data_IF_941529011279
#
_entry.id   IF_941529011279
#
_cell.length_a   1.000
_cell.length_b   1.000
_cell.length_c   1.000
_cell.angle_alpha   90.00
_cell.angle_beta   90.00
_cell.angle_gamma   90.00
#
_symmetry.space_group_name_H-M   'P 1'
#
loop_
_entity.id
_entity.type
_entity.pdbx_description
1 polymer ?
#
# COMPACT_ATOMS: atom_id res chain seq x y z
N UNK A 1 -55.13 10.30 19.48
CA UNK A 1 -53.93 9.24 18.60
C UNK A 1 -53.58 8.97 17.05
N UNK A 2 -52.57 8.90 17.15
CA UNK A 2 -51.73 9.11 15.50
C UNK A 2 -51.14 10.33 15.03
N UNK A 3 -49.66 10.44 15.58
CA UNK A 3 -48.74 11.40 14.77
C UNK A 3 -48.31 10.65 13.61
N UNK A 4 -47.99 10.78 12.16
CA UNK A 4 -47.25 10.47 11.49
C UNK A 4 -45.99 10.79 11.99
N UNK A 5 -45.08 9.72 11.37
CA UNK A 5 -43.34 10.15 11.84
C UNK A 5 -42.71 10.62 10.46
N UNK A 6 -42.15 11.72 10.76
CA UNK A 6 -41.59 12.52 9.89
C UNK A 6 -40.03 11.94 9.87
N UNK A 7 -39.88 10.66 8.53
CA UNK A 7 -38.34 10.36 8.71
C UNK A 7 -37.77 11.62 7.37
N UNK A 8 -37.04 12.11 8.31
CA UNK A 8 -35.98 12.80 7.82
C UNK A 8 -35.01 12.01 6.50
N UNK A 9 -35.09 11.51 5.67
CA UNK A 9 -34.07 11.42 4.96
C UNK A 9 -32.63 12.69 4.88
N UNK A 10 -31.54 12.30 5.41
CA UNK A 10 -31.03 13.21 4.98
C UNK A 10 -30.31 12.40 4.04
N UNK A 11 -30.30 13.30 2.79
CA UNK A 11 -29.80 12.68 1.46
C UNK A 11 -28.19 13.70 1.49
N UNK A 12 -27.07 12.51 0.92
CA UNK A 12 -26.13 13.45 1.29
C UNK A 12 -25.85 13.76 -0.19
N UNK A 13 -26.21 14.78 -0.78
CA UNK A 13 -25.63 15.19 -1.51
C UNK A 13 -24.04 15.15 -2.00
N UNK A 14 -23.80 13.69 -2.26
CA UNK A 14 -22.59 13.49 -3.05
C UNK A 14 -22.44 14.34 -4.63
N UNK A 15 -21.92 15.67 -4.32
CA UNK A 15 -21.30 16.28 -5.48
C UNK A 15 -20.77 15.33 -6.55
N UNK A 16 -21.62 15.00 -7.49
CA UNK A 16 -20.95 14.19 -8.44
C UNK A 16 -20.54 15.21 -9.36
N UNK A 17 -18.97 15.40 -9.19
CA UNK A 17 -17.82 16.02 -9.46
C UNK A 17 -17.51 14.77 -11.10
N UNK A 18 -17.48 15.51 -12.21
CA UNK A 18 -17.08 14.72 -13.34
C UNK A 18 -16.20 14.19 -13.38
N UNK A 19 -16.02 12.48 -13.40
CA UNK A 19 -15.35 11.61 -12.96
C UNK A 19 -13.71 11.71 -14.14
N UNK A 20 -13.88 12.56 -15.17
CA UNK A 20 -13.00 13.07 -15.86
C UNK A 20 -11.86 13.73 -14.67
N UNK A 21 -12.42 14.62 -13.92
CA UNK A 21 -11.82 15.57 -13.06
C UNK A 21 -11.36 15.10 -11.81
N UNK A 22 -11.76 13.56 -11.84
CA UNK A 22 -11.25 12.92 -10.57
C UNK A 22 -10.47 12.09 -10.67
N UNK A 23 -9.67 11.65 -11.73
CA UNK A 23 -8.38 11.72 -12.41
C UNK A 23 -7.16 12.77 -12.26
N UNK A 24 -7.60 13.84 -13.00
CA UNK A 24 -6.60 14.97 -13.15
C UNK A 24 -7.40 16.24 -12.17
N UNK A 25 -6.23 16.18 -11.08
CA UNK A 25 -6.32 17.13 -9.96
C UNK A 25 -4.91 17.76 -9.33
N UNK A 26 -5.06 18.86 -8.93
CA UNK A 26 -4.32 19.07 -7.57
C UNK A 26 -4.63 20.04 -6.40
N UNK A 27 -4.46 19.66 -5.16
CA UNK A 27 -4.93 19.96 -3.89
C UNK A 27 -4.62 21.39 -3.46
N UNK A 28 -3.22 21.54 -4.13
CA UNK A 28 -2.16 23.19 -4.19
C UNK A 28 -1.92 23.07 -5.82
N UNK A 29 -2.22 24.61 -6.48
CA UNK A 29 -1.55 24.76 -7.48
C UNK A 29 -0.30 25.83 -7.00
N UNK A 30 1.20 25.36 -7.57
CA UNK A 30 2.05 26.70 -7.24
C UNK A 30 1.80 27.23 -8.25
N UNK A 31 1.00 27.81 -8.89
CA UNK A 31 0.98 28.92 -9.77
C UNK A 31 0.18 30.32 -9.23
N UNK A 32 -0.30 30.04 -8.76
CA UNK A 32 -1.40 30.65 -7.52
C UNK A 32 -1.43 30.82 -5.80
N UNK A 33 -0.23 29.77 -5.39
CA UNK A 33 -0.15 29.75 -4.29
C UNK A 33 1.17 29.22 -3.73
N UNK A 34 1.70 28.88 -2.34
CA UNK A 34 2.37 28.54 -1.74
C UNK A 34 2.07 27.29 -1.20
N UNK A 35 2.69 26.19 -2.08
CA UNK A 35 2.52 24.80 -1.69
C UNK A 35 3.43 24.17 -1.07
N UNK A 36 3.60 22.82 -0.39
CA UNK A 36 4.36 22.13 0.74
C UNK A 36 5.67 21.59 -0.34
N UNK A 37 6.52 21.03 -0.34
CA UNK A 37 7.41 20.28 -0.84
C UNK A 37 6.88 18.95 -1.15
N UNK A 38 7.05 18.99 -2.46
CA UNK A 38 6.73 17.16 -2.78
C UNK A 38 7.31 15.79 -2.27
N UNK A 39 7.20 15.20 -1.84
CA UNK A 39 7.95 14.12 -1.64
C UNK A 39 8.63 12.78 -3.21
N UNK A 40 10.03 12.83 -3.13
CA UNK A 40 11.04 12.71 -4.46
C UNK A 40 10.39 11.16 -4.21
N UNK A 41 10.31 10.59 -5.02
CA UNK A 41 10.92 8.68 -5.29
C UNK A 41 12.28 9.21 -5.16
N UNK A 42 13.20 9.99 -5.57
CA UNK A 42 14.99 9.73 -5.40
C UNK A 42 15.66 8.34 -5.51
N UNK A 43 15.39 7.69 -6.83
CA UNK A 43 15.41 6.02 -6.89
C UNK A 43 14.55 5.61 -7.99
N UNK A 44 14.80 4.06 -8.29
CA UNK A 44 14.55 3.61 -9.33
C UNK A 44 13.46 2.37 -8.31
N UNK A 45 12.33 1.81 -9.00
CA UNK A 45 11.49 1.10 -8.31
C UNK A 45 10.70 0.08 -9.18
N UNK A 46 10.77 -0.77 -8.66
CA UNK A 46 9.65 -1.92 -9.48
C UNK A 46 8.59 -2.95 -8.77
N UNK A 47 7.56 -2.26 -9.17
CA UNK A 47 6.22 -2.60 -8.03
C UNK A 47 5.73 -4.10 -8.85
N UNK A 48 5.85 -4.99 -8.63
CA UNK A 48 5.23 -5.91 -8.61
C UNK A 48 3.31 -6.30 -8.56
N UNK A 49 2.88 -5.82 -9.05
CA UNK A 49 1.16 -5.79 -8.38
C UNK A 49 0.71 -7.42 -8.78
N UNK A 50 1.68 -8.17 -8.72
CA UNK A 50 0.98 -9.68 -8.07
C UNK A 50 1.55 -10.34 -6.92
N UNK A 51 2.41 -9.51 -6.21
CA UNK A 51 3.72 -9.70 -5.41
C UNK A 51 3.55 -8.64 -3.75
N UNK A 52 3.79 -7.64 -4.45
CA UNK A 52 3.76 -6.59 -3.75
C UNK A 52 2.80 -5.43 -4.01
N UNK A 53 1.83 -6.03 -2.74
CA UNK A 53 0.58 -4.91 -3.04
C UNK A 53 1.05 -3.62 -3.02
N UNK A 54 0.34 -2.73 -2.99
CA UNK A 54 -0.27 -0.95 -3.14
C UNK A 54 0.68 -0.72 -1.71
N UNK A 55 1.41 -0.32 -1.42
CA UNK A 55 1.81 -0.34 -0.05
C UNK A 55 1.53 1.16 0.15
N UNK A 56 0.18 1.45 1.29
CA UNK A 56 -0.04 2.56 1.93
C UNK A 56 1.14 3.95 2.12
N UNK A 57 1.96 3.27 2.40
CA UNK A 57 3.11 4.25 2.22
C UNK A 57 3.91 4.86 0.93
N UNK A 58 3.65 4.15 0.13
CA UNK A 58 3.91 4.26 -1.55
C UNK A 58 2.87 4.86 -2.24
N UNK A 59 1.56 4.35 -2.21
CA UNK A 59 0.26 4.71 -2.56
C UNK A 59 -0.83 5.01 -2.13
N UNK A 60 -1.32 5.61 -2.87
CA UNK A 60 -2.93 5.86 -2.42
C UNK A 60 -3.72 6.06 -2.90
N UNK A 61 -5.30 5.00 -2.51
CA UNK A 61 -6.17 4.34 -3.53
C UNK A 61 -7.14 6.71 -3.66
N UNK A 62 -7.29 6.66 -4.74
CA UNK A 62 -8.22 7.47 -4.68
C UNK A 62 -9.56 7.89 -4.98
N UNK A 63 -9.93 6.12 -5.76
CA UNK A 63 -11.09 5.97 -5.88
C UNK A 63 -11.54 4.48 -5.96
N UNK A 64 -12.46 3.76 -5.39
CA UNK A 64 -12.65 2.17 -5.61
C UNK A 64 -11.51 1.52 -4.66
N UNK A 65 -11.86 0.42 -4.69
CA UNK A 65 -10.84 -0.62 -4.43
C UNK A 65 -10.12 -1.51 -5.51
N UNK A 66 -8.84 -1.52 -5.25
CA UNK A 66 -7.99 -2.69 -6.26
C UNK A 66 -7.93 -4.20 -5.74
N UNK A 67 -8.53 -5.32 -6.09
CA UNK A 67 -8.18 -6.01 -6.22
C UNK A 67 -6.78 -6.89 -6.53
N UNK A 68 -6.32 -7.62 -5.83
CA UNK A 68 -4.66 -7.58 -5.99
C UNK A 68 -5.07 -9.75 -6.06
N UNK A 69 -4.25 -9.92 -7.52
CA UNK A 69 -4.51 -11.80 -8.15
C UNK A 69 -3.22 -11.88 -8.44
N UNK A 70 -3.39 -13.38 -9.09
CA UNK A 70 -2.06 -14.09 -9.35
C UNK A 70 -1.74 -13.39 -10.91
N UNK A 71 -2.58 -12.35 -11.48
CA UNK A 71 -2.22 -12.05 -12.97
C UNK A 71 -1.96 -10.50 -12.96
N UNK A 72 -2.39 -10.01 -11.77
CA UNK A 72 -1.77 -8.19 -11.08
C UNK A 72 -3.37 -7.51 -10.73
N UNK A 73 -2.55 -6.28 -10.16
CA UNK A 73 -4.11 -5.65 -9.99
C UNK A 73 -5.03 -5.37 -10.50
N UNK A 74 -6.14 -6.09 -9.86
CA UNK A 74 -7.40 -5.45 -11.31
C UNK A 74 -8.13 -3.79 -10.73
N UNK A 75 -8.58 -3.78 -11.60
CA UNK A 75 -9.41 -2.27 -11.66
C UNK A 75 -10.90 -2.31 -11.96
N UNK A 76 -11.31 -3.02 -11.34
CA UNK A 76 -12.73 -3.50 -11.74
C UNK A 76 -13.45 -2.23 -11.56
N UNK A 77 -14.80 -2.13 -13.01
CA UNK A 77 -15.81 -1.67 -12.41
C UNK A 77 -16.93 -2.35 -12.63
N UNK A 78 -17.88 -2.20 -11.48
CA UNK A 78 -18.92 -3.56 -11.56
C UNK A 78 -20.45 -3.05 -12.16
N UNK A 79 -20.76 -1.32 -11.85
CA UNK A 79 -21.82 -0.84 -12.27
C UNK A 79 -21.90 1.00 -12.38
N UNK A 80 -22.65 1.55 -12.91
CA UNK A 80 -22.80 2.72 -12.60
C UNK A 80 -22.23 3.26 -11.30
N UNK A 81 -21.28 4.63 -11.52
CA UNK A 81 -20.67 5.39 -10.42
C UNK A 81 -19.53 5.18 -9.63
N UNK A 82 -19.31 3.74 -9.96
CA UNK A 82 -17.85 2.80 -10.21
C UNK A 82 -16.84 3.74 -10.83
N UNK A 83 -15.65 3.73 -9.91
CA UNK A 83 -14.20 4.10 -10.58
C UNK A 83 -13.41 3.92 -10.03
N UNK A 84 -12.42 3.19 -10.46
CA UNK A 84 -10.85 2.47 -9.74
C UNK A 84 -9.42 3.45 -9.81
N UNK A 85 -9.39 3.82 -8.83
CA UNK A 85 -7.90 4.89 -9.14
C UNK A 85 -6.80 4.94 -7.78
N UNK A 86 -5.84 4.70 -8.45
CA UNK A 86 -4.69 5.03 -7.40
C UNK A 86 -3.96 5.90 -7.82
N UNK A 87 -3.28 6.60 -6.91
CA UNK A 87 -1.81 7.11 -6.98
C UNK A 87 -0.83 7.27 -6.14
N UNK A 88 0.48 7.61 -6.91
CA UNK A 88 2.13 7.33 -6.21
C UNK A 88 2.48 8.63 -4.94
N UNK A 89 2.50 8.38 -3.61
CA UNK A 89 2.54 9.37 -2.44
C UNK A 89 3.63 10.17 -2.99
N UNK A 90 4.34 10.07 -3.56
CA UNK A 90 5.95 10.84 -4.37
C UNK A 90 5.58 10.84 -5.61
N UNK A 91 6.45 11.60 -5.93
CA UNK A 91 6.50 12.44 -7.20
C UNK A 91 8.19 12.01 -8.15
N UNK A 92 8.14 11.73 -9.31
CA UNK A 92 9.34 12.42 -10.27
C UNK A 92 9.61 13.42 -10.98
N UNK A 93 11.04 13.62 -10.80
CA UNK A 93 10.92 14.86 -11.46
C UNK A 93 12.17 14.66 -12.76
N UNK A 94 11.57 14.66 -14.12
CA UNK A 94 12.20 13.75 -14.87
C UNK A 94 11.98 12.15 -15.00
N UNK A 95 12.12 11.22 -15.85
CA UNK A 95 12.36 10.31 -15.69
C UNK A 95 11.75 9.23 -16.77
N UNK A 96 11.96 7.53 -16.07
CA UNK A 96 11.31 6.57 -16.64
C UNK A 96 9.77 5.63 -16.23
N UNK A 97 8.99 5.79 -16.80
CA UNK A 97 8.15 4.94 -16.24
C UNK A 97 7.64 3.88 -17.33
N UNK A 98 6.93 2.27 -16.71
CA UNK A 98 6.87 1.47 -17.47
C UNK A 98 6.18 0.77 -16.91
N UNK A 99 4.81 0.58 -17.86
CA UNK A 99 3.68 -0.03 -17.18
C UNK A 99 2.96 -1.00 -17.80
N UNK A 100 3.55 -2.68 -16.83
CA UNK A 100 2.68 -3.65 -18.11
C UNK A 100 1.67 -3.85 -17.56
N UNK A 101 0.36 -3.87 -18.96
CA UNK A 101 -0.68 -3.90 -18.55
C UNK A 101 -1.95 -4.35 -19.61
N UNK A 102 -2.75 -4.76 -19.59
CA UNK A 102 -4.15 -4.83 -20.38
C UNK A 102 -4.89 -3.73 -19.85
N UNK A 103 -5.66 -3.07 -21.21
CA UNK A 103 -6.38 -2.40 -20.90
C UNK A 103 -7.85 -3.08 -20.55
N UNK A 104 -9.00 -2.30 -20.02
CA UNK A 104 -10.35 -2.64 -19.76
C UNK A 104 -11.39 -2.92 -21.02
N UNK A 105 -11.84 -4.06 -21.34
CA UNK A 105 -12.97 -3.96 -22.57
C UNK A 105 -14.16 -2.94 -21.90
N UNK A 106 -15.07 -2.56 -22.77
CA UNK A 106 -16.28 -2.40 -22.72
C UNK A 106 -16.63 -0.82 -23.24
N UNK A 107 -17.47 -0.66 -24.37
CA UNK A 107 -17.80 0.98 -24.66
C UNK A 107 -17.96 1.91 -23.59
N UNK A 108 -17.10 3.21 -23.68
CA UNK A 108 -17.37 3.88 -23.14
C UNK A 108 -16.42 3.93 -21.23
N UNK A 109 -16.08 2.66 -21.78
CA UNK A 109 -14.42 2.55 -20.12
C UNK A 109 -13.54 2.71 -20.87
N UNK A 110 -12.88 3.63 -20.17
CA UNK A 110 -11.70 4.27 -20.03
C UNK A 110 -10.75 3.61 -19.16
N UNK A 111 -9.44 3.46 -19.74
CA UNK A 111 -7.98 2.73 -18.79
C UNK A 111 -7.12 4.06 -18.92
N UNK A 112 -6.16 4.45 -17.83
CA UNK A 112 -5.87 5.36 -17.73
C UNK A 112 -4.13 5.09 -17.21
N UNK A 113 -3.85 5.81 -17.67
CA UNK A 113 -1.76 6.05 -16.77
C UNK A 113 -1.52 7.32 -17.18
N UNK A 114 -1.40 8.09 -16.05
CA UNK A 114 -1.12 9.69 -16.01
C UNK A 114 -0.13 9.61 -14.99
N UNK A 115 0.82 10.85 -15.61
CA UNK A 115 2.13 11.90 -14.84
C UNK A 115 1.27 12.93 -14.63
N UNK A 116 0.91 13.32 -13.57
CA UNK A 116 0.21 14.89 -13.16
C UNK A 116 1.19 15.67 -12.11
N UNK A 117 1.66 16.54 -12.16
CA UNK A 117 1.91 17.88 -11.30
C UNK A 117 0.73 18.16 -10.92
N UNK A 118 1.12 19.30 -9.49
CA UNK A 118 1.02 20.04 -9.24
C UNK A 118 0.27 21.32 -9.69
N UNK A 119 1.18 21.98 -10.73
CA UNK A 119 0.32 22.66 -12.08
C UNK A 119 -0.20 22.21 -12.89
N UNK A 120 -0.60 20.58 -12.85
CA UNK A 120 -1.61 20.32 -13.80
C UNK A 120 -0.94 20.49 -14.78
N UNK A 121 0.66 20.79 -15.31
CA UNK A 121 1.63 19.37 -16.42
C UNK A 121 1.17 17.75 -15.99
N UNK A 122 0.78 17.29 -17.22
CA UNK A 122 -0.01 16.20 -17.88
C UNK A 122 0.80 15.40 -18.86
N UNK A 123 0.40 13.99 -18.21
CA UNK A 123 1.25 13.15 -19.76
C UNK A 123 0.46 12.04 -19.29
N UNK A 124 -0.71 11.25 -20.52
CA UNK A 124 -1.43 10.47 -20.48
C UNK A 124 -1.41 9.22 -21.37
N UNK A 125 -1.64 8.13 -21.13
CA UNK A 125 -1.67 7.52 -21.83
C UNK A 125 -3.02 6.36 -21.75
N UNK A 126 -4.17 6.41 -22.66
CA UNK A 126 -5.58 6.16 -22.41
C UNK A 126 -5.90 4.81 -23.51
N UNK A 127 -6.74 4.11 -22.68
CA UNK A 127 -7.04 3.58 -24.11
C UNK A 127 -8.64 3.59 -24.05
N UNK A 128 -9.49 3.32 -24.79
CA UNK A 128 -10.84 3.19 -24.55
C UNK A 128 -11.29 1.49 -24.94
N UNK A 129 -12.04 1.27 -23.88
CA UNK A 129 -12.37 -0.75 -23.68
C UNK A 129 -13.23 -0.93 -25.44
N UNK A 130 -13.99 0.31 -25.95
CA UNK A 130 -14.33 -0.46 -27.02
C UNK A 130 -13.94 -0.64 -28.26
N UNK A 131 -12.26 0.14 -28.20
CA UNK A 131 -11.33 0.26 -29.50
C UNK A 131 -10.14 -0.69 -29.02
N UNK A 132 -10.48 -1.84 -29.78
CA UNK A 132 -9.53 -2.85 -29.18
C UNK A 132 -8.28 -3.03 -30.65
N UNK A 133 -8.21 -1.54 -31.02
CA UNK A 133 -7.05 -1.61 -32.39
C UNK A 133 -5.83 -0.71 -32.37
N UNK A 134 -6.39 0.26 -31.08
CA UNK A 134 -5.64 1.69 -30.73
C UNK A 134 -5.91 2.40 -29.46
N UNK A 135 -4.73 2.77 -29.01
CA UNK A 135 -4.43 3.91 -27.69
C UNK A 135 -4.23 5.46 -27.95
N UNK A 136 -4.19 6.06 -26.84
CA UNK A 136 -4.21 7.37 -27.15
C UNK A 136 -3.22 7.49 -26.26
N UNK A 137 -2.00 8.81 -27.01
CA UNK A 137 -1.07 9.10 -26.01
C UNK A 137 -1.56 11.30 -26.08
N UNK A 138 -1.28 11.15 -24.48
CA UNK A 138 -1.53 12.98 -24.41
C UNK A 138 -0.63 13.98 -23.43
N UNK A 139 -0.46 14.99 -23.70
CA UNK A 139 0.02 16.15 -23.25
C UNK A 139 -0.58 17.15 -22.35
N UNK A 140 -0.88 18.03 -21.25
CA UNK A 140 -1.37 19.40 -21.42
C UNK A 140 0.18 20.01 -20.06
N UNK A 141 0.15 20.98 -20.36
CA UNK A 141 1.25 21.73 -19.90
C UNK A 141 0.05 22.60 -18.99
N UNK A 142 0.37 22.99 -17.59
CA UNK A 142 -0.22 23.89 -16.88
C UNK A 142 -1.54 24.24 -16.76
N UNK A 143 -2.10 22.87 -16.97
CA UNK A 143 -3.26 22.46 -16.85
C UNK A 143 -4.49 23.67 -18.39
N UNK A 144 -3.63 24.00 -18.86
CA UNK A 144 -3.88 24.52 -20.84
C UNK A 144 -4.88 23.79 -21.51
N UNK A 145 -6.06 24.06 -21.51
CA UNK A 145 -7.41 22.86 -22.30
C UNK A 145 -7.51 23.99 -23.82
N UNK A 146 -7.04 25.67 -23.51
CA UNK A 146 -7.37 26.34 -24.96
C UNK A 146 -7.37 25.10 -26.67
N UNK A 147 -6.45 24.09 -26.33
CA UNK A 147 -6.98 23.05 -27.72
C UNK A 147 -6.85 21.31 -27.19
N UNK A 148 -7.44 20.84 -27.80
CA UNK A 148 -7.31 19.68 -27.46
C UNK A 148 -6.70 18.99 -29.28
N UNK A 149 -5.77 19.26 -29.45
CA UNK A 149 -4.97 19.08 -30.34
C UNK A 149 -3.79 17.71 -30.30
N UNK A 150 -3.37 17.60 -28.84
CA UNK A 150 -2.08 17.05 -28.53
C UNK A 150 -2.30 15.45 -28.53
N UNK A 151 -3.81 15.06 -28.80
CA UNK A 151 -3.67 13.77 -28.34
C UNK A 151 -3.77 12.94 -29.47
N UNK A 152 -2.82 12.03 -29.53
CA UNK A 152 -2.28 11.22 -30.68
C UNK A 152 -2.90 9.74 -30.67
N UNK A 153 -3.88 8.90 -31.88
CA UNK A 153 -4.00 8.17 -31.54
C UNK A 153 -3.22 6.92 -32.49
N UNK A 154 -2.95 5.69 -31.79
CA UNK A 154 -1.65 4.85 -32.23
C UNK A 154 -1.75 3.43 -32.40
N UNK A 155 -2.16 2.64 -33.64
CA UNK A 155 -2.29 1.82 -33.49
C UNK A 155 -1.50 0.50 -32.51
N UNK A 156 -2.39 -0.88 -32.27
CA UNK A 156 -1.75 -1.40 -31.44
C UNK A 156 -2.92 -2.45 -31.66
N UNK A 157 -2.47 -3.82 -31.55
CA UNK A 157 -3.05 -5.36 -31.26
C UNK A 157 -3.15 -5.94 -30.20
N UNK A 158 -4.69 -5.46 -30.13
CA UNK A 158 -5.52 -6.28 -28.99
C UNK A 158 -5.11 -5.66 -27.42
N UNK A 159 -5.37 -4.69 -27.33
CA UNK A 159 -4.69 -4.46 -26.12
C UNK A 159 -5.57 -4.27 -24.64
N UNK A 160 -6.52 -4.89 -24.92
CA UNK A 160 -7.76 -5.32 -23.76
C UNK A 160 -7.32 -6.79 -23.73
N UNK A 161 -6.75 -7.78 -24.82
CA UNK A 161 -6.15 -8.92 -24.74
C UNK A 161 -4.88 -9.24 -24.60
N UNK A 162 -4.20 -8.66 -24.57
CA UNK A 162 -2.77 -8.52 -24.74
C UNK A 162 -2.19 -7.80 -23.66
N UNK A 163 -1.00 -8.46 -22.84
CA UNK A 163 -0.27 -7.72 -22.16
C UNK A 163 0.36 -6.61 -23.13
N UNK A 164 0.88 -5.47 -22.78
CA UNK A 164 1.88 -4.50 -23.39
C UNK A 164 2.31 -4.04 -22.51
N UNK A 165 3.86 -3.76 -22.94
CA UNK A 165 4.56 -2.57 -21.77
C UNK A 165 4.94 -1.26 -22.85
N UNK A 166 3.93 -0.24 -21.41
CA UNK A 166 3.79 1.01 -22.27
C UNK A 166 4.73 1.80 -21.47
N UNK A 167 5.57 2.76 -22.28
CA UNK A 167 6.63 3.32 -21.55
C UNK A 167 6.92 4.81 -22.08
N UNK A 168 6.70 5.45 -20.81
CA UNK A 168 7.35 7.06 -21.21
C UNK A 168 8.88 7.52 -20.86
N UNK A 169 9.37 8.09 -21.21
CA UNK A 169 10.65 8.17 -21.11
C UNK A 169 10.35 9.83 -21.33
N UNK A 170 10.74 10.55 -20.10
CA UNK A 170 10.56 12.07 -20.10
C UNK A 170 11.70 12.82 -19.30
N UNK A 171 12.44 13.62 -20.43
CA UNK A 171 13.53 14.58 -19.96
C UNK A 171 13.08 15.95 -20.15
N UNK A 172 13.82 16.90 -19.86
CA UNK A 172 14.45 18.02 -19.93
C UNK A 172 13.73 18.77 -22.02
N UNK A 173 14.11 18.02 -22.57
CA UNK A 173 14.40 17.95 -23.96
C UNK A 173 13.27 17.21 -24.86
N UNK A 174 13.05 16.57 -24.34
CA UNK A 174 12.22 15.60 -24.77
C UNK A 174 10.75 14.64 -24.30
N UNK A 175 9.97 14.28 -24.56
CA UNK A 175 9.02 13.32 -24.10
C UNK A 175 8.75 12.48 -24.86
N UNK A 176 9.37 10.82 -24.67
CA UNK A 176 8.69 10.03 -25.51
C UNK A 176 7.91 8.68 -25.10
N UNK A 177 7.05 8.32 -26.08
CA UNK A 177 6.04 7.03 -25.78
C UNK A 177 6.71 6.22 -26.39
N UNK A 178 6.79 4.87 -26.02
CA UNK A 178 7.37 3.23 -25.99
C UNK A 178 6.02 2.53 -25.97
N UNK A 179 5.63 1.42 -27.04
CA UNK A 179 5.21 0.70 -26.30
C UNK A 179 5.82 -1.05 -27.00
N UNK A 180 6.16 -1.75 -25.87
CA UNK A 180 7.17 -3.15 -26.69
C UNK A 180 8.43 -2.94 -26.91
N UNK A 181 9.38 -1.75 -26.49
CA UNK A 181 10.49 -1.78 -26.69
C UNK A 181 10.73 -0.98 -27.99
N UNK A 182 9.42 -0.24 -28.86
CA UNK A 182 9.58 0.04 -30.18
C UNK A 182 8.99 2.24 -29.63
N UNK A 183 9.85 3.22 -30.48
CA UNK A 183 9.29 4.66 -30.18
C UNK A 183 8.29 4.83 -30.96
N UNK A 184 7.19 5.13 -30.29
CA UNK A 184 6.21 5.54 -31.04
C UNK A 184 5.72 6.80 -31.46
N UNK A 185 5.73 7.96 -30.45
CA UNK A 185 6.13 8.98 -30.80
C UNK A 185 7.17 10.04 -29.56
N UNK A 186 7.69 10.93 -29.94
CA UNK A 186 8.18 12.17 -29.55
C UNK A 186 7.99 13.45 -29.68
N UNK A 187 7.95 14.21 -28.57
CA UNK A 187 7.92 15.48 -28.40
C UNK A 187 8.65 16.09 -27.86
N UNK A 188 9.66 17.28 -28.86
CA UNK A 188 10.36 17.53 -28.45
C UNK A 188 10.18 18.83 -26.99
N UNK A 189 10.97 19.45 -26.65
CA UNK A 189 10.40 20.73 -25.53
C UNK A 189 9.50 22.07 -26.22
N UNK A 190 10.23 22.09 -27.88
CA UNK A 190 9.91 23.36 -28.58
C UNK A 190 8.69 23.26 -29.36
N UNK A 191 8.52 21.72 -29.56
CA UNK A 191 6.90 21.58 -30.27
C UNK A 191 6.14 21.72 -29.35
N UNK A 192 6.12 21.89 -28.32
CA UNK A 192 4.87 21.89 -27.18
C UNK A 192 4.61 23.72 -27.04
N UNK A 193 4.48 24.50 -28.10
CA UNK A 193 4.10 26.11 -28.03
C UNK A 193 5.50 26.66 -27.10
N UNK A 194 6.61 26.15 -27.54
CA UNK A 194 7.89 26.46 -27.42
C UNK A 194 8.06 26.71 -26.06
N UNK A 195 7.91 25.24 -25.83
CA UNK A 195 8.12 25.01 -24.17
C UNK A 195 7.06 25.45 -22.92
N UNK A 196 5.97 26.58 -23.34
CA UNK A 196 4.88 26.64 -22.45
C UNK A 196 3.89 25.15 -21.90
N UNK A 197 3.68 24.85 -23.06
CA UNK A 197 2.69 23.42 -22.91
C UNK A 197 3.72 22.34 -22.33
N UNK A 198 5.23 22.35 -22.63
CA UNK A 198 5.75 21.25 -22.32
C UNK A 198 5.68 20.44 -21.14
N UNK A 199 5.14 19.61 -20.19
CA UNK A 199 5.47 18.80 -19.21
C UNK A 199 7.10 19.06 -18.43
N UNK A 200 7.32 19.71 -17.47
CA UNK A 200 8.68 19.58 -16.98
C UNK A 200 8.60 20.16 -15.39
N UNK A 201 7.34 19.81 -14.84
CA UNK A 201 7.70 20.21 -13.10
C UNK A 201 7.41 18.72 -12.77
N UNK A 202 7.42 18.50 -11.60
CA UNK A 202 7.53 16.86 -11.04
C UNK A 202 6.44 16.57 -11.06
N UNK A 203 6.09 15.31 -11.03
CA UNK A 203 4.99 14.19 -11.35
C UNK A 203 4.71 13.39 -10.44
N UNK A 204 3.82 12.90 -10.04
CA UNK A 204 3.55 11.57 -9.54
C UNK A 204 2.13 10.69 -10.29
N UNK A 205 2.39 9.46 -10.28
CA UNK A 205 1.79 8.41 -11.66
C UNK A 205 0.39 8.19 -10.32
N UNK A 206 -0.45 8.19 -11.48
CA UNK A 206 -2.27 7.85 -11.38
C UNK A 206 -2.79 6.79 -12.39
N UNK A 207 -2.86 5.70 -11.66
CA UNK A 207 -3.44 4.59 -12.61
C UNK A 207 -4.93 4.67 -12.46
N UNK A 208 -6.19 4.50 -13.35
CA UNK A 208 -7.16 4.12 -12.91
C UNK A 208 -7.67 3.39 -14.31
N UNK A 209 -9.30 3.02 -14.19
CA UNK A 209 -10.17 2.38 -14.87
C UNK A 209 -11.80 3.13 -14.37
N UNK A 210 -11.78 3.95 -14.99
CA UNK A 210 -13.46 4.49 -14.97
C UNK A 210 -14.38 4.81 -16.48
N UNK A 211 -15.76 5.16 -16.40
CA UNK A 211 -16.40 4.99 -17.16
C UNK A 211 -17.10 6.73 -17.56
N UNK A 212 -15.43 6.60 -18.94
CA UNK A 212 -15.69 8.10 -19.28
C UNK A 212 -17.16 8.16 -20.27
N UNK A 213 -17.73 7.28 -20.67
CA UNK A 213 -19.06 7.25 -21.37
C UNK A 213 -20.37 7.46 -20.35
N UNK A 214 -20.13 7.55 -19.31
CA UNK A 214 -21.18 7.72 -18.55
C UNK A 214 -22.06 9.31 -18.45
N UNK A 215 -22.90 9.03 -19.12
CA UNK A 215 -23.76 10.56 -19.93
C UNK A 215 -24.18 11.08 -18.34
N UNK A 216 -24.28 10.55 -17.34
CA UNK A 216 -25.07 11.05 -15.82
C UNK A 216 -23.87 12.14 -15.24
N UNK A 217 -22.66 11.64 -15.35
CA UNK A 217 -21.23 11.88 -14.92
C UNK A 217 -20.14 12.59 -15.33
N UNK A 218 -20.25 12.49 -17.07
CA UNK A 218 -19.30 13.30 -17.45
C UNK A 218 -20.21 14.43 -19.08
N UNK A 219 -19.54 15.55 -19.87
CA UNK A 219 -19.66 16.25 -20.53
C UNK A 219 -20.40 15.14 -21.89
N UNK A 220 -20.71 15.57 -22.05
CA UNK A 220 -21.25 15.15 -24.13
C UNK A 220 -19.53 14.92 -24.37
N UNK A 221 -18.87 15.83 -24.91
CA UNK A 221 -17.38 15.48 -25.56
C UNK A 221 -16.89 14.40 -24.87
N UNK A 222 -16.45 14.08 -23.37
CA UNK A 222 -15.96 13.12 -22.85
C UNK A 222 -16.78 11.99 -23.20
N UNK A 223 -18.24 11.71 -23.32
CA UNK A 223 -18.50 10.48 -23.65
C UNK A 223 -18.30 10.14 -25.18
N UNK A 224 -18.92 11.14 -26.15
CA UNK A 224 -18.10 10.69 -27.07
C UNK A 224 -16.73 10.69 -27.32
N UNK A 225 -16.11 11.32 -27.09
CA UNK A 225 -14.62 10.56 -27.15
C UNK A 225 -14.41 9.15 -26.41
N UNK A 226 -15.09 8.81 -25.47
CA UNK A 226 -14.67 7.72 -24.82
C UNK A 226 -15.89 6.24 -25.85
N UNK A 227 -15.93 7.14 -27.21
CA UNK A 227 -16.90 5.83 -27.85
C UNK A 227 -18.15 5.41 -27.49
N UNK A 228 -19.02 6.61 -26.70
CA UNK A 228 -20.13 6.41 -26.59
C UNK A 228 -20.71 6.10 -25.25
N UNK A 229 -22.31 6.05 -25.20
CA UNK A 229 -22.65 5.50 -23.59
C UNK A 229 -22.16 4.18 -23.19
N UNK A 230 -21.81 4.12 -21.83
CA UNK A 230 -21.70 2.83 -21.35
C UNK A 230 -22.37 1.87 -21.41
N UNK A 231 -21.87 0.56 -22.03
CA UNK A 231 -22.85 -0.63 -21.93
C UNK A 231 -23.16 -1.43 -20.35
N UNK A 232 -23.69 -0.90 -19.44
CA UNK A 232 -24.07 -1.33 -17.92
C UNK A 232 -24.39 -2.97 -17.76
N UNK A 233 -24.83 -3.39 -18.57
CA UNK A 233 -25.22 -4.63 -19.22
C UNK A 233 -23.97 -5.87 -18.88
N UNK A 234 -22.57 -5.43 -19.84
CA UNK A 234 -21.56 -6.03 -19.73
C UNK A 234 -20.45 -5.92 -19.06
N UNK A 235 -20.99 -5.41 -17.60
CA UNK A 235 -20.24 -5.34 -16.23
C UNK A 235 -19.84 -6.94 -16.13
N UNK A 236 -18.72 -7.02 -15.25
CA UNK A 236 -18.03 -5.97 -14.83
C UNK A 236 -16.61 -5.53 -16.16
N UNK A 237 -16.11 -5.08 -15.86
CA UNK A 237 -15.53 -4.39 -16.35
C UNK A 237 -13.69 -3.90 -15.91
N UNK A 238 -12.69 -4.51 -16.22
CA UNK A 238 -11.23 -4.74 -15.40
C UNK A 238 -10.49 -4.49 -16.44
N UNK A 239 -9.24 -3.42 -16.07
CA UNK A 239 -8.40 -3.48 -16.26
C UNK A 239 -7.33 -4.07 -15.41
N UNK A 240 -5.91 -4.55 -15.69
CA UNK A 240 -5.32 -5.33 -14.80
C UNK A 240 -3.43 -4.70 -15.79
N UNK A 241 -3.26 -4.26 -14.18
CA UNK A 241 -1.67 -3.70 -14.22
C UNK A 241 -1.11 -5.20 -13.45
N UNK A 242 0.42 -5.34 -14.25
CA UNK A 242 1.23 -6.75 -13.77
C UNK A 242 2.05 -5.85 -13.38
N UNK A 243 3.02 -5.15 -13.84
CA UNK A 243 4.12 -4.60 -13.20
C UNK A 243 4.06 -2.78 -13.56
N UNK A 244 4.64 -1.90 -12.62
CA UNK A 244 5.06 -0.60 -12.42
C UNK A 244 6.54 -0.62 -12.30
N UNK A 245 7.16 -0.10 -13.21
CA UNK A 245 8.73 0.16 -12.92
C UNK A 245 8.86 1.78 -13.45
N UNK A 246 9.10 2.74 -12.21
CA UNK A 246 9.26 4.07 -11.79
C UNK A 246 11.03 4.48 -11.98
N UNK A 247 11.60 5.06 -12.63
CA UNK A 247 12.90 5.94 -12.20
C UNK A 247 12.59 7.16 -12.15
N UNK A 248 12.92 8.04 -11.09
CA UNK A 248 13.37 8.84 -10.91
C UNK A 248 14.82 9.59 -11.55
N UNK A 249 14.68 10.29 -12.32
CA UNK A 249 16.22 11.06 -12.72
C UNK A 249 16.77 12.02 -11.89
N UNK A 250 15.77 12.14 -10.66
CA UNK A 250 17.14 12.81 -9.38
C UNK A 250 17.00 11.63 -8.55
N UNK A 251 17.91 12.04 -7.64
CA UNK A 251 18.07 11.60 -6.51
C UNK A 251 18.09 12.10 -4.86
N UNK A 252 16.86 13.18 -4.67
CA UNK A 252 16.56 14.13 -4.00
C UNK A 252 15.72 13.48 -3.05
N UNK A 253 15.39 13.85 -1.97
CA UNK A 253 14.58 13.74 -0.77
C UNK A 253 13.20 14.25 -1.28
N UNK A 254 12.85 15.44 -1.63
CA UNK A 254 11.47 16.34 -2.00
C UNK A 254 12.05 17.24 -3.02
N UNK A 255 10.73 17.80 -3.73
CA UNK A 255 11.31 18.80 -4.80
C UNK A 255 10.47 20.37 -4.05
N UNK A 256 11.00 21.21 -4.12
CA UNK A 256 10.45 22.55 -3.98
C UNK A 256 10.32 23.62 -4.74
N UNK A 257 9.11 24.59 -4.71
CA UNK A 257 8.74 25.22 -6.17
C UNK A 257 9.38 26.70 -5.54
N UNK A 258 10.20 27.09 -5.97
CA UNK A 258 11.40 28.49 -6.11
C UNK A 258 10.35 29.49 -6.16
N UNK A 259 9.46 29.32 -7.34
CA UNK A 259 8.93 30.16 -7.61
C UNK A 259 7.13 29.98 -8.36
N UNK A 260 6.57 30.78 -9.41
CA UNK A 260 5.20 30.40 -9.41
C UNK A 260 5.15 30.53 -11.22
N UNK A 261 6.28 30.22 -11.57
CA UNK A 261 6.39 30.21 -13.10
C UNK A 261 5.95 29.16 -13.62
N UNK A 262 5.96 28.04 -13.68
CA UNK A 262 5.75 26.81 -14.00
C UNK A 262 6.98 26.32 -15.03
N UNK A 263 8.33 26.01 -14.81
CA UNK A 263 9.42 26.24 -15.47
C UNK A 263 9.91 25.31 -14.18
N UNK A 264 10.34 24.32 -14.99
CA UNK A 264 11.73 23.36 -13.97
C UNK A 264 12.82 23.84 -13.89
N UNK A 265 12.99 25.05 -13.84
CA UNK A 265 14.33 25.61 -13.56
C UNK A 265 13.79 26.37 -12.30
N UNK A 266 12.73 26.38 -12.17
CA UNK A 266 12.39 27.15 -10.97
C UNK A 266 11.98 25.93 -9.48
N UNK A 267 12.34 24.74 -9.94
CA UNK A 267 12.19 23.64 -8.96
C UNK A 267 13.45 23.19 -8.30
N UNK A 268 13.40 23.14 -6.87
CA UNK A 268 14.65 23.15 -6.21
C UNK A 268 14.48 21.72 -5.88
N UNK A 269 15.53 20.78 -6.01
CA UNK A 269 15.72 19.61 -5.57
C UNK A 269 16.57 19.69 -4.16
N UNK A 270 15.82 19.21 -3.11
CA UNK A 270 16.23 18.94 -1.67
C UNK A 270 16.90 17.98 -1.32
N UNK A 271 18.46 18.10 -1.07
CA UNK A 271 19.44 16.59 -0.93
C UNK A 271 19.01 16.00 0.31
N UNK A 272 19.13 14.81 0.24
CA UNK A 272 18.47 13.67 1.69
C UNK A 272 18.06 12.36 0.90
N UNK A 273 17.78 11.38 1.88
CA UNK A 273 17.34 9.92 1.56
C UNK A 273 15.58 10.29 1.21
N UNK A 274 15.40 9.93 0.51
CA UNK A 274 13.23 10.31 0.13
C UNK A 274 12.70 9.32 0.93
N UNK A 275 11.34 9.30 1.26
CA UNK A 275 10.74 8.95 2.63
C UNK A 275 10.44 7.03 1.64
N UNK A 276 10.34 7.84 0.23
CA UNK A 276 9.94 6.80 -0.70
C UNK A 276 11.24 5.33 -0.80
N UNK A 277 12.29 6.41 -1.00
CA UNK A 277 13.50 5.41 -1.13
C UNK A 277 14.14 4.20 0.02
N UNK A 278 13.61 5.30 1.41
CA UNK A 278 13.48 4.68 3.01
C UNK A 278 12.84 3.47 3.07
N UNK A 279 11.38 3.62 2.56
CA UNK A 279 10.26 2.37 2.63
C UNK A 279 10.10 1.07 1.27
N UNK A 280 11.18 1.47 0.41
CA UNK A 280 11.59 0.38 -0.95
C UNK A 280 12.64 -0.01 -0.36
N UNK A 281 13.34 0.42 0.37
CA UNK A 281 14.42 -0.21 0.40
C UNK A 281 15.26 -0.14 2.06
N UNK A 282 14.52 0.44 2.80
CA UNK A 282 15.22 0.76 4.30
C UNK A 282 15.06 -0.36 5.26
N UNK A 283 15.35 -0.82 6.21
CA UNK A 283 15.05 -2.22 7.12
C UNK A 283 14.51 -1.60 8.13
N UNK A 284 13.09 -2.53 7.49
CA UNK A 284 12.27 -2.77 8.33
C UNK A 284 11.77 -3.53 9.25
N UNK A 285 11.15 -3.89 10.97
CA UNK A 285 10.70 -4.64 11.39
C UNK A 285 12.00 -5.46 12.19
N UNK A 286 11.41 -6.21 13.07
CA UNK A 286 12.54 -7.33 13.98
C UNK A 286 13.36 -7.77 13.24
N UNK A 287 12.56 -8.72 12.09
CA UNK A 287 13.07 -9.32 11.07
C UNK A 287 14.05 -8.63 10.14
N UNK A 288 13.80 -7.68 9.46
CA UNK A 288 14.29 -7.03 8.87
C UNK A 288 15.73 -6.68 9.04
N UNK A 289 15.46 -6.00 10.43
CA UNK A 289 17.11 -5.44 11.23
C UNK A 289 17.72 -6.53 11.58
N UNK A 290 17.10 -8.02 12.26
CA UNK A 290 17.85 -9.04 12.08
C UNK A 290 18.43 -9.49 11.18
N UNK A 291 18.14 -9.28 10.13
CA UNK A 291 18.57 -9.85 8.38
C UNK A 291 19.89 -8.92 8.17
N UNK A 292 19.93 -7.66 8.73
CA UNK A 292 20.77 -6.73 8.28
C UNK A 292 22.10 -6.38 8.86
N UNK A 293 22.17 -7.67 10.11
CA UNK A 293 22.82 -7.42 11.16
C UNK A 293 24.24 -8.58 10.83
N UNK A 294 25.37 -7.98 11.35
CA UNK A 294 26.14 -8.87 10.65
C UNK A 294 26.36 -10.36 11.28
N UNK A 295 26.71 -11.54 10.62
CA UNK A 295 26.58 -13.06 11.31
C UNK A 295 27.07 -13.09 12.71
N UNK A 296 28.28 -12.48 12.84
CA UNK A 296 28.96 -11.97 14.75
C UNK A 296 27.82 -11.96 15.52
N UNK A 297 27.03 -10.31 15.29
CA UNK A 297 26.10 -9.83 16.18
C UNK A 297 24.96 -10.71 16.10
N UNK A 298 24.31 -11.17 15.29
CA UNK A 298 23.34 -12.76 15.06
C UNK A 298 23.90 -13.53 16.13
N UNK A 299 25.08 -14.04 15.81
CA UNK A 299 25.30 -15.71 16.49
C UNK A 299 25.42 -15.32 17.82
N UNK A 300 26.24 -13.23 18.66
CA UNK A 300 26.05 -13.34 19.87
C UNK A 300 24.66 -13.18 20.51
N UNK A 301 23.90 -12.55 19.71
CA UNK A 301 22.26 -12.40 20.45
C UNK A 301 22.35 -14.29 20.90
N UNK A 302 22.31 -14.97 19.38
CA UNK A 302 21.42 -16.53 19.52
C UNK A 302 22.36 -16.94 21.17
N UNK A 303 23.49 -16.35 21.05
CA UNK A 303 24.29 -17.65 22.55
C UNK A 303 23.98 -16.89 23.63
N UNK A 304 23.74 -15.54 23.61
CA UNK A 304 23.63 -14.94 24.96
C UNK A 304 21.90 -15.22 25.01
N UNK A 305 20.98 -15.38 24.32
CA UNK A 305 19.53 -15.65 24.34
C UNK A 305 19.59 -17.26 25.34
N UNK A 306 20.48 -18.16 24.53
CA UNK A 306 20.67 -19.98 24.49
C UNK A 306 21.22 -19.80 26.41
N UNK A 307 22.24 -19.09 26.59
CA UNK A 307 22.80 -18.99 27.78
C UNK A 307 21.83 -18.71 28.68
N UNK A 308 21.39 -17.72 28.63
CA UNK A 308 20.54 -16.91 29.45
C UNK A 308 19.46 -18.29 30.12
N UNK A 309 18.43 -19.00 28.78
CA UNK A 309 17.61 -19.57 29.20
C UNK A 309 18.51 -20.91 30.15
N UNK A 310 19.19 -21.05 29.60
CA UNK A 310 19.76 -22.00 30.04
C UNK A 310 20.34 -21.93 31.83
N UNK A 311 20.82 -20.75 32.23
CA UNK A 311 21.00 -19.98 33.79
C UNK A 311 19.58 -20.57 34.18
N UNK A 312 18.34 -19.40 33.23
CA UNK A 312 17.07 -19.59 34.34
C UNK A 312 16.44 -21.06 34.07
N UNK A 313 16.47 -21.91 33.62
CA UNK A 313 16.36 -23.51 33.49
C UNK A 313 17.27 -24.32 34.71
N UNK A 314 18.13 -24.09 34.72
CA UNK A 314 19.30 -24.45 35.82
C UNK A 314 18.51 -24.15 37.06
N UNK A 315 18.42 -22.58 37.21
CA UNK A 315 18.12 -22.24 38.34
C UNK A 315 16.42 -23.04 38.82
N UNK A 316 15.85 -23.01 37.70
CA UNK A 316 14.18 -23.55 38.29
C UNK A 316 14.42 -25.29 38.74
N UNK A 317 15.34 -25.75 37.43
CA UNK A 317 15.41 -27.33 38.46
C UNK A 317 15.90 -27.32 39.58
N UNK A 318 16.84 -26.45 40.24
CA UNK A 318 17.52 -26.28 41.36
C UNK A 318 16.49 -26.19 42.60
N UNK A 319 15.69 -24.67 42.09
CA UNK A 319 14.13 -24.79 42.75
C UNK A 319 13.81 -25.83 43.49
N UNK A 320 13.09 -26.80 42.15
CA UNK A 320 12.42 -27.97 41.73
C UNK A 320 13.20 -28.98 42.98
N UNK A 321 14.51 -28.95 42.98
CA UNK A 321 15.07 -30.13 43.62
C UNK A 321 15.48 -29.87 45.38
N UNK A 322 15.67 -28.63 45.35
CA UNK A 322 15.97 -28.01 46.77
C UNK A 322 13.93 -28.44 47.13
N UNK A 323 12.84 -27.54 47.05
CA UNK A 323 11.56 -28.03 47.70
C UNK A 323 11.46 -29.21 47.50
N UNK A 324 11.74 -30.31 46.70
CA UNK A 324 11.51 -31.92 47.24
C UNK A 324 12.28 -32.17 48.17
N UNK A 325 13.42 -32.26 48.20
CA UNK A 325 14.34 -32.06 49.31
C UNK A 325 13.68 -31.65 50.99
N UNK A 326 13.08 -30.26 50.89
CA UNK A 326 12.54 -29.72 51.97
C UNK A 326 11.42 -31.10 52.30
N UNK A 327 9.98 -31.20 51.35
CA UNK A 327 9.14 -31.80 51.45
C UNK A 327 9.50 -32.72 51.75
N UNK A 328 10.44 -33.74 51.48
CA UNK A 328 10.99 -35.34 52.28
C UNK A 328 11.62 -35.05 53.60
N UNK A 329 12.23 -33.70 53.82
CA UNK A 329 12.62 -33.92 55.33
C UNK A 329 11.66 -34.01 56.14
N UNK A 330 10.38 -33.12 55.49
CA UNK A 330 9.56 -32.29 56.76
C UNK A 330 8.74 -33.93 56.66
N UNK A 331 8.57 -34.72 55.60
CA UNK A 331 7.53 -36.27 55.63
C UNK A 331 8.16 -36.86 56.55
N UNK A 332 9.64 -36.78 56.48
CA UNK A 332 10.48 -37.93 57.79
C UNK A 332 10.38 -37.10 58.99
N UNK A 333 10.57 -36.16 59.64
CA UNK A 333 9.73 -35.59 60.58
C UNK A 333 8.95 -36.05 61.26
N UNK A 334 7.57 -35.99 60.09
CA UNK A 334 6.45 -36.29 60.41
C UNK A 334 6.00 -38.01 60.76
N UNK A 335 6.93 -38.75 60.15
CA UNK A 335 6.95 -40.14 60.25
C UNK A 335 7.58 -40.47 61.46
N UNK A 336 8.36 -39.90 61.72
CA UNK A 336 9.41 -39.73 63.28
C UNK A 336 8.52 -39.64 64.37
N UNK A 337 7.93 -38.16 64.43
CA UNK A 337 6.81 -37.55 65.46
C UNK A 337 5.37 -38.77 65.47
N UNK A 338 5.07 -39.43 64.14
CA UNK A 338 3.79 -40.24 64.15
C UNK A 338 4.16 -41.83 64.82
N UNK A 339 4.95 -42.03 64.57
CA UNK A 339 6.16 -43.11 65.51
C UNK A 339 6.40 -43.18 66.94
N UNK A 340 7.08 -42.10 67.28
CA UNK A 340 6.51 -41.82 68.72
C UNK A 340 5.11 -41.39 69.52
N UNK A 341 4.81 -40.57 68.81
CA UNK A 341 2.98 -40.45 69.45
C UNK A 341 2.30 -42.07 69.61
N UNK A 342 3.23 -43.26 69.01
CA UNK A 342 2.20 -44.25 68.74
C UNK A 342 3.16 -45.11 69.74
N UNK A 343 4.34 -44.74 70.13
CA UNK A 343 5.24 -45.08 71.22
C UNK A 343 4.49 -45.00 72.63
N UNK A 344 4.55 -43.70 72.55
CA UNK A 344 3.91 -43.21 73.90
C UNK A 344 2.10 -43.32 74.03
N UNK A 345 1.96 -44.05 73.15
CA UNK A 345 0.27 -43.96 73.30
C UNK A 345 -0.01 -45.65 73.84
N UNK A 346 1.46 -46.50 73.51
CA UNK A 346 1.57 -47.78 73.48
C UNK A 346 2.01 -47.64 75.14
N UNK A 347 2.85 -47.07 75.48
CA UNK A 347 3.19 -46.91 76.91
C UNK A 347 2.19 -46.47 77.77
N UNK A 348 1.45 -45.14 77.14
CA UNK A 348 0.38 -44.88 78.38
C UNK A 348 -0.57 -46.14 78.23
N UNK A 349 -1.30 -46.60 77.18
CA UNK A 349 -2.22 -48.31 77.42
C UNK A 349 -1.22 -48.84 78.09
N UNK A 350 -0.06 -49.52 78.20
CA UNK A 350 0.60 -50.70 78.92
C UNK A 350 0.44 -49.29 80.37
N UNK A 351 1.05 -48.27 80.90
CA UNK A 351 0.60 -47.92 82.54
C UNK A 351 -0.85 -47.76 82.70
N UNK A 352 -1.98 -47.58 81.79
CA UNK A 352 -3.14 -47.76 82.16
C UNK A 352 -3.74 -49.41 82.95
N UNK A 353 -3.13 -50.54 81.67
CA UNK A 353 -3.40 -51.77 82.11
C UNK A 353 -2.98 -52.17 83.60
N UNK A 354 -1.74 -51.73 83.78
CA UNK A 354 -0.68 -51.74 84.86
C UNK A 354 -1.63 -51.45 86.35
N UNK A 355 -2.30 -49.85 85.95
CA UNK A 355 -2.96 -49.11 87.21
C UNK A 355 -4.77 -49.72 86.94
N UNK A 356 -4.86 -50.87 86.16
CA UNK A 356 -6.24 -51.50 86.46
C UNK A 356 -5.93 -52.21 87.35
N UNK A 357 -6.77 -52.10 88.39
CA UNK A 357 -7.11 -52.85 89.75
C UNK A 357 -7.65 -54.15 89.23
N UNK A 358 -6.93 -55.32 89.68
CA UNK A 358 -7.91 -56.58 89.94
C UNK A 358 -8.83 -56.76 90.06
N UNK A 359 -9.74 -56.53 89.30
CA UNK A 359 -11.23 -56.61 89.71
C UNK A 359 -11.87 -58.01 90.08
N UNK A 360 -11.05 -58.80 90.83
CA UNK A 360 -11.31 -60.13 91.19
C UNK A 360 -11.87 -59.61 92.48
N UNK A 361 -12.75 -59.01 92.97
CA UNK A 361 -13.65 -58.92 94.01
C UNK A 361 -14.53 -58.00 93.81
N UNK A 362 -15.71 -58.71 94.53
CA UNK A 362 -17.31 -58.26 94.83
C UNK A 362 -18.25 -58.64 93.55
N UNK A 363 -18.73 -59.84 93.70
CA UNK A 363 -20.25 -59.77 94.09
C UNK A 363 -20.28 -59.02 95.32
N UNK A 364 -21.81 -58.50 95.08
CA UNK A 364 -22.78 -58.61 95.92
C UNK A 364 -23.85 -57.52 95.60
#
# INVERSE_FOLDING_TARGET
MYLPRSFALTGLAATLLPQALAQTWTDCNPLNATCDNQPALGTNATFHWNKTQADSDLWKSTAGTIDFSTTGGEFTINGQGDSVSIMSNFFIFFGRVEVVMRASPGQGIVSSVVLQSEDLDEIDIEWIGGNNTHWQSNYFGKGNTTTYDRAVWHPIDDPQGKWHNYTIDWTKERLEWWVNDELIRTLKYEDANNGDNYPQTPMNLRLGNWPGGDPDNNNIGTVEWAGGEVLWHDAPFTMTIRDVYIQDYSEGKEYKWGDQTGSYESIEIINGTSTAKDELYGVHGVSGHWQAMPAATRGGIIAGALGGFAVCAGAFVFWCLKKRNQGAKAHKLEDDNWQKEQEELLEYKSQYQRMRPDSSDVHR
#
